data_IF_936091774965
#
_entry.id   IF_936091774965
#
_cell.length_a   1.000
_cell.length_b   1.000
_cell.length_c   1.000
_cell.angle_alpha   90.00
_cell.angle_beta   90.00
_cell.angle_gamma   90.00
#
_symmetry.space_group_name_H-M   'P 1'
#
loop_
_entity.id
_entity.type
_entity.pdbx_description
1 polymer ?
#
# COMPACT_ATOMS: atom_id res chain seq x y z
N UNK A 1 -30.11 13.30 22.84
CA UNK A 1 -30.33 12.76 21.41
C UNK A 1 -28.34 13.29 21.35
N UNK A 2 -28.11 14.58 21.26
CA UNK A 2 -26.46 14.50 21.57
C UNK A 2 -26.02 14.67 22.85
N UNK A 3 -26.27 14.21 23.74
CA UNK A 3 -25.21 13.67 24.57
C UNK A 3 -25.10 11.98 24.73
N UNK A 4 -26.07 11.12 24.20
CA UNK A 4 -25.57 10.27 23.81
C UNK A 4 -24.41 9.97 22.53
N UNK A 5 -24.62 10.66 21.68
CA UNK A 5 -23.56 10.58 20.57
C UNK A 5 -22.34 11.08 21.26
N UNK A 6 -21.94 12.27 22.06
CA UNK A 6 -20.94 12.97 22.90
C UNK A 6 -20.43 11.70 23.43
N UNK A 7 -21.13 11.31 24.70
CA UNK A 7 -20.51 10.44 25.61
C UNK A 7 -19.93 8.78 24.52
N UNK A 8 -20.83 7.91 23.59
CA UNK A 8 -20.48 7.10 22.94
C UNK A 8 -19.47 7.41 22.01
N UNK A 9 -18.93 8.40 21.37
CA UNK A 9 -18.05 8.79 20.63
C UNK A 9 -16.73 9.23 22.00
N UNK A 10 -17.03 9.66 23.62
CA UNK A 10 -15.88 9.87 24.27
C UNK A 10 -15.46 8.15 24.93
N UNK A 11 -16.35 7.51 25.05
CA UNK A 11 -16.08 5.97 25.45
C UNK A 11 -15.30 5.20 25.20
N UNK A 12 -15.79 5.19 23.56
CA UNK A 12 -15.00 4.29 22.45
C UNK A 12 -13.33 5.35 22.35
N UNK A 13 -13.44 6.27 21.91
CA UNK A 13 -12.16 7.09 21.63
C UNK A 13 -11.05 7.09 22.80
N UNK A 14 -11.57 8.06 23.82
CA UNK A 14 -10.99 8.30 24.88
C UNK A 14 -11.07 6.77 25.89
N UNK A 15 -11.83 6.47 26.10
CA UNK A 15 -12.13 5.53 27.08
C UNK A 15 -11.63 4.24 26.80
N UNK A 16 -11.36 3.95 25.43
CA UNK A 16 -11.17 2.85 24.95
C UNK A 16 -11.32 1.48 24.73
N UNK A 17 -12.93 1.74 25.01
CA UNK A 17 -13.76 0.84 25.07
C UNK A 17 -14.55 0.00 24.24
N UNK A 18 -14.14 -1.10 23.65
CA UNK A 18 -15.34 -1.63 23.01
C UNK A 18 -16.35 -1.28 22.40
N UNK A 19 -16.83 -1.28 20.80
CA UNK A 19 -18.24 -1.29 20.96
C UNK A 19 -19.29 -1.98 21.87
N UNK A 20 -19.10 -2.87 21.92
CA UNK A 20 -20.13 -4.01 22.89
C UNK A 20 -20.08 -3.29 24.60
N UNK A 21 -18.53 -2.75 25.15
CA UNK A 21 -19.14 -2.18 26.13
C UNK A 21 -19.73 -1.38 26.50
N UNK A 22 -19.34 -0.04 25.07
CA UNK A 22 -20.23 1.03 25.13
C UNK A 22 -21.65 0.74 25.04
N UNK A 23 -21.82 -0.55 24.29
CA UNK A 23 -23.61 -0.68 24.22
C UNK A 23 -23.88 -0.73 25.39
N UNK A 24 -23.59 -1.69 26.47
CA UNK A 24 -23.64 -2.07 27.62
C UNK A 24 -23.80 -1.05 28.53
N UNK A 25 -22.55 -0.19 28.49
CA UNK A 25 -22.69 0.85 29.66
C UNK A 25 -23.76 1.84 29.25
N UNK A 26 -24.34 2.53 27.94
CA UNK A 26 -25.14 3.22 27.41
C UNK A 26 -26.53 2.65 27.80
N UNK A 27 -26.57 1.22 28.05
CA UNK A 27 -28.14 0.44 27.54
C UNK A 27 -28.60 0.67 25.91
N UNK A 28 -27.87 0.61 25.07
CA UNK A 28 -27.71 0.71 23.61
C UNK A 28 -27.70 -0.36 22.96
N UNK A 29 -28.26 -0.43 21.83
CA UNK A 29 -28.06 -1.46 21.19
C UNK A 29 -26.84 -1.29 20.55
N UNK A 30 -25.82 -2.21 19.66
CA UNK A 30 -24.60 -2.33 18.94
C UNK A 30 -24.59 -1.54 17.65
N UNK A 31 -26.04 -1.56 17.18
CA UNK A 31 -26.55 -1.01 15.70
C UNK A 31 -26.59 0.32 16.01
N UNK A 32 -27.28 0.76 16.90
CA UNK A 32 -27.31 2.37 17.72
C UNK A 32 -25.60 2.81 17.77
N UNK A 33 -25.20 2.58 18.54
CA UNK A 33 -23.53 2.81 19.11
C UNK A 33 -22.69 3.35 17.86
N UNK A 34 -23.26 1.96 16.59
CA UNK A 34 -22.03 1.94 15.31
C UNK A 34 -22.65 3.51 14.77
N UNK A 35 -24.48 3.70 14.81
CA UNK A 35 -24.59 4.72 13.74
C UNK A 35 -24.19 6.08 14.84
N UNK A 36 -24.11 6.16 15.88
CA UNK A 36 -23.33 7.38 16.40
C UNK A 36 -22.19 7.70 16.64
N UNK A 37 -21.52 6.90 16.65
CA UNK A 37 -19.65 6.61 16.16
C UNK A 37 -19.88 7.15 14.73
N UNK A 38 -20.41 6.75 13.70
CA UNK A 38 -20.72 7.02 12.41
C UNK A 38 -20.94 8.72 12.28
N UNK A 39 -22.12 9.00 12.82
CA UNK A 39 -22.53 10.18 12.92
C UNK A 39 -21.62 11.62 13.60
N UNK A 40 -21.04 10.78 14.66
CA UNK A 40 -19.75 11.75 15.36
C UNK A 40 -18.80 12.34 14.49
N UNK A 41 -18.28 11.12 13.40
CA UNK A 41 -17.71 11.73 12.97
C UNK A 41 -18.02 12.91 11.25
N UNK A 42 -18.93 12.17 10.79
CA UNK A 42 -19.63 12.39 10.07
C UNK A 42 -20.58 14.01 10.21
N UNK A 43 -20.92 14.36 11.30
CA UNK A 43 -20.97 15.53 11.51
C UNK A 43 -19.27 16.56 12.49
N UNK A 44 -18.28 15.97 12.11
CA UNK A 44 -17.21 16.64 12.90
C UNK A 44 -16.71 16.57 14.31
N UNK A 45 -17.88 16.16 14.99
CA UNK A 45 -17.57 16.17 16.43
C UNK A 45 -16.40 15.15 16.88
N UNK A 46 -16.19 14.22 15.41
CA UNK A 46 -14.90 13.15 16.16
C UNK A 46 -14.17 13.81 15.32
N UNK A 47 -12.48 14.53 14.95
CA UNK A 47 -11.82 14.20 14.15
C UNK A 47 -10.89 13.31 14.74
N UNK A 48 -10.04 12.39 13.94
CA UNK A 48 -8.92 12.05 14.19
C UNK A 48 -7.79 11.75 13.16
N UNK A 49 -7.02 12.74 13.73
CA UNK A 49 -5.32 12.74 13.47
C UNK A 49 -4.38 11.50 13.56
N UNK A 50 -4.06 11.36 12.33
CA UNK A 50 -2.70 10.39 12.72
C UNK A 50 -1.22 11.24 12.00
N UNK A 51 -0.67 11.62 12.92
CA UNK A 51 0.31 12.09 13.56
C UNK A 51 1.24 10.82 12.75
N UNK A 52 1.82 10.68 11.40
CA UNK A 52 2.87 9.65 10.84
C UNK A 52 3.56 10.63 9.45
N UNK A 53 4.89 10.70 9.56
CA UNK A 53 5.64 10.92 7.97
C UNK A 53 4.68 11.06 6.91
N UNK A 54 3.67 9.11 6.74
CA UNK A 54 3.60 8.86 5.85
C UNK A 54 1.78 9.49 5.63
N UNK A 55 1.55 10.34 6.58
CA UNK A 55 0.20 10.24 6.64
C UNK A 55 -0.58 11.23 5.46
N UNK A 56 0.39 12.34 4.80
CA UNK A 56 -0.16 12.76 3.58
C UNK A 56 -0.10 12.11 2.35
N UNK A 57 0.80 11.31 2.29
CA UNK A 57 1.63 10.20 1.19
C UNK A 57 0.06 9.25 0.95
N UNK A 58 -0.51 8.85 1.95
CA UNK A 58 -1.56 7.49 2.07
C UNK A 58 -3.74 8.32 1.78
N UNK A 59 -3.66 9.87 2.30
CA UNK A 59 -4.43 10.52 1.93
C UNK A 59 -4.53 10.90 0.58
N UNK A 60 -3.56 11.13 -0.23
CA UNK A 60 -2.86 11.86 -1.24
C UNK A 60 -3.11 10.52 -2.65
N UNK A 61 -2.61 8.79 -2.31
CA UNK A 61 -2.96 7.87 -2.77
C UNK A 61 -4.25 7.57 -2.67
N UNK A 62 -5.15 8.06 -1.66
CA UNK A 62 -6.74 7.45 -1.67
C UNK A 62 -7.09 8.13 -2.37
N UNK A 63 -6.83 9.24 -2.78
CA UNK A 63 -7.63 10.65 -3.71
C UNK A 63 -6.68 10.31 -5.18
N UNK A 64 -5.94 10.24 -5.39
CA UNK A 64 -5.33 9.39 -6.53
C UNK A 64 -6.52 8.30 -7.43
N UNK A 65 -6.27 6.98 -6.02
CA UNK A 65 -6.77 5.80 -6.68
C UNK A 65 -8.51 6.28 -6.95
N UNK A 66 -9.52 6.85 -5.88
CA UNK A 66 -10.54 7.11 -6.61
C UNK A 66 -10.77 8.09 -7.29
N UNK A 67 -9.98 8.99 -7.77
CA UNK A 67 -9.94 10.13 -9.10
C UNK A 67 -9.80 9.50 -10.42
N UNK A 68 -8.93 8.08 -10.75
CA UNK A 68 -8.73 7.11 -11.32
C UNK A 68 -9.11 5.78 -11.59
N UNK A 69 -9.71 5.44 -10.56
CA UNK A 69 -10.20 3.78 -10.92
C UNK A 69 -9.15 2.96 -10.49
N UNK A 70 -8.20 3.00 -9.97
CA UNK A 70 -6.82 2.10 -9.72
C UNK A 70 -6.84 1.54 -8.13
N UNK A 71 -6.92 0.31 -8.69
CA UNK A 71 -7.01 -0.53 -7.45
C UNK A 71 -5.66 -0.20 -6.20
N UNK A 72 -4.61 0.09 -6.28
CA UNK A 72 -3.90 0.28 -5.76
C UNK A 72 -2.95 1.59 -5.88
N UNK A 73 -2.41 2.56 -4.87
CA UNK A 73 -1.61 3.57 -5.04
C UNK A 73 -0.62 3.85 -3.74
N UNK A 74 0.51 4.09 -4.41
CA UNK A 74 1.40 3.87 -3.45
C UNK A 74 2.08 5.87 -3.51
N UNK A 75 2.56 6.27 -2.11
CA UNK A 75 3.31 7.63 -2.92
C UNK A 75 4.61 7.54 -1.75
N UNK A 76 5.31 7.71 -2.59
CA UNK A 76 7.22 8.12 -1.48
C UNK A 76 7.08 9.07 -0.64
N UNK A 77 7.51 8.98 0.45
CA UNK A 77 7.37 10.23 1.17
C UNK A 77 9.29 10.91 0.81
N UNK A 78 9.05 11.71 0.51
CA UNK A 78 9.96 12.56 -0.07
C UNK A 78 10.31 14.18 0.59
N UNK A 79 11.57 14.47 1.53
CA UNK A 79 11.54 15.60 2.00
C UNK A 79 11.82 16.39 1.20
N UNK A 80 13.30 15.83 0.38
CA UNK A 80 13.70 16.93 -1.20
C UNK A 80 13.53 15.98 -2.62
N UNK A 81 14.06 16.91 -3.58
CA UNK A 81 13.61 17.16 -4.69
C UNK A 81 14.57 16.74 -6.03
N UNK A 82 15.10 15.97 -5.22
CA UNK A 82 16.48 15.08 -6.02
C UNK A 82 16.09 14.14 -6.85
N UNK A 83 15.89 13.80 -8.18
CA UNK A 83 15.53 12.86 -8.81
C UNK A 83 15.95 11.49 -8.80
N UNK A 84 17.17 11.54 -8.51
CA UNK A 84 17.61 9.85 -7.99
C UNK A 84 17.41 9.68 -6.53
N UNK A 85 17.01 10.46 -6.12
CA UNK A 85 16.16 10.38 -4.02
C UNK A 85 15.09 10.01 -4.75
N UNK A 86 14.00 10.68 -5.32
CA UNK A 86 12.92 10.35 -5.40
C UNK A 86 12.74 8.80 -6.73
N UNK A 87 13.35 9.07 -7.50
CA UNK A 87 13.27 7.31 -8.15
C UNK A 87 13.84 6.32 -6.98
N UNK A 88 14.44 6.38 -6.24
CA UNK A 88 15.08 5.23 -5.34
C UNK A 88 14.04 5.41 -4.58
N UNK A 89 13.13 6.62 -3.89
CA UNK A 89 11.39 6.07 -2.69
C UNK A 89 10.73 5.24 -3.70
N UNK A 90 10.31 5.61 -4.90
CA UNK A 90 9.33 4.87 -6.34
C UNK A 90 10.14 3.23 -6.08
N UNK A 91 11.26 3.07 -6.33
CA UNK A 91 12.06 2.02 -6.56
C UNK A 91 11.67 0.60 -5.10
N UNK A 92 11.91 1.39 -4.30
CA UNK A 92 11.10 0.74 -2.85
C UNK A 92 9.69 0.28 -2.57
N UNK A 93 9.26 1.20 -2.83
CA UNK A 93 7.60 1.18 -2.68
C UNK A 93 7.58 0.06 -3.76
N UNK A 94 7.91 0.11 -5.27
CA UNK A 94 7.56 -1.10 -6.18
C UNK A 94 8.22 -2.44 -6.16
N UNK A 95 9.42 -2.10 -5.11
CA UNK A 95 9.86 -3.51 -4.75
C UNK A 95 8.81 -4.32 -3.40
N UNK A 96 8.41 -3.40 -2.50
CA UNK A 96 7.62 -4.24 -1.70
C UNK A 96 5.94 -4.64 -1.83
N UNK A 97 5.73 -3.82 -2.82
CA UNK A 97 4.71 -4.19 -4.26
C UNK A 97 5.03 -5.80 -4.67
N UNK A 98 5.93 -5.80 -5.59
CA UNK A 98 6.41 -7.37 -5.92
C UNK A 98 6.52 -8.48 -5.22
N UNK A 99 7.22 -7.89 -3.75
CA UNK A 99 6.93 -8.69 -3.03
C UNK A 99 6.13 -9.26 -2.38
N UNK A 100 4.71 -8.78 -1.98
CA UNK A 100 4.07 -8.60 -1.73
C UNK A 100 3.23 -9.69 -2.77
N UNK A 101 3.31 -9.13 -4.23
CA UNK A 101 2.73 -10.39 -4.86
C UNK A 101 2.97 -11.25 -5.77
N UNK A 102 4.63 -11.63 -5.78
CA UNK A 102 5.08 -12.70 -5.87
C UNK A 102 5.77 -13.72 -4.70
N UNK A 103 4.75 -13.60 -3.32
CA UNK A 103 5.08 -14.54 -2.47
C UNK A 103 4.40 -15.74 -3.11
N UNK A 104 5.23 -17.25 -2.81
CA UNK A 104 4.43 -18.62 -2.97
C UNK A 104 3.11 -18.67 -2.22
N UNK A 105 2.83 -18.14 -0.73
CA UNK A 105 1.69 -18.37 -0.27
C UNK A 105 0.52 -17.61 -0.38
N UNK A 106 0.83 -16.45 -1.50
CA UNK A 106 -0.35 -15.32 -2.28
C UNK A 106 -1.04 -16.08 -3.04
N UNK A 107 -0.68 -17.63 -3.31
CA UNK A 107 -1.84 -18.63 -3.83
C UNK A 107 -2.76 -19.07 -3.37
N UNK A 108 -3.99 -19.12 -3.81
CA UNK A 108 -4.86 -20.05 -3.70
C UNK A 108 -3.91 -21.44 -4.70
N UNK A 109 -4.30 -22.56 -3.64
CA UNK A 109 -3.60 -23.72 -4.31
C UNK A 109 -3.60 -23.76 -5.91
N UNK A 110 -3.29 -24.51 -6.89
CA UNK A 110 -3.13 -24.52 -7.76
C UNK A 110 -3.32 -23.60 -9.16
N UNK A 111 -2.68 -22.57 -9.31
CA UNK A 111 -2.56 -21.66 -10.12
C UNK A 111 -0.96 -21.54 -10.96
N UNK A 112 -1.05 -21.31 -12.14
CA UNK A 112 0.14 -21.64 -13.06
C UNK A 112 1.30 -20.50 -12.38
N UNK A 113 2.65 -20.88 -12.91
CA UNK A 113 3.87 -19.83 -12.50
C UNK A 113 3.42 -18.10 -12.77
N UNK A 114 3.90 -17.26 -12.02
CA UNK A 114 3.36 -15.83 -12.26
C UNK A 114 4.32 -15.24 -13.34
N UNK A 115 3.99 -15.03 -14.31
CA UNK A 115 4.95 -13.69 -15.37
C UNK A 115 4.81 -12.52 -15.28
N UNK A 116 6.06 -12.15 -15.55
CA UNK A 116 6.13 -10.76 -15.40
C UNK A 116 6.39 -10.11 -16.05
N UNK A 117 5.71 -9.07 -16.73
CA UNK A 117 6.92 -8.26 -17.89
C UNK A 117 7.34 -7.44 -17.59
N UNK A 118 8.67 -7.15 -17.83
CA UNK A 118 9.07 -6.07 -17.42
C UNK A 118 8.99 -4.98 -18.40
N UNK A 119 9.23 -3.65 -18.32
CA UNK A 119 9.85 -2.55 -19.19
C UNK A 119 10.50 -1.66 -18.92
N UNK A 120 11.13 -0.92 -19.60
CA UNK A 120 12.79 -0.27 -19.94
C UNK A 120 12.34 1.24 -18.35
N UNK A 121 13.22 0.94 -17.98
CA UNK A 121 13.95 2.20 -17.45
C UNK A 121 14.18 2.73 -16.09
N UNK A 122 15.09 3.90 -15.83
CA UNK A 122 15.89 4.15 -14.64
C UNK A 122 14.82 3.50 -13.09
N UNK A 123 13.41 3.62 -13.67
CA UNK A 123 12.48 3.87 -12.03
C UNK A 123 12.76 1.95 -12.50
N UNK A 124 12.50 1.39 -12.98
CA UNK A 124 11.98 -0.13 -12.95
C UNK A 124 13.40 -0.87 -12.63
N UNK A 125 14.94 -0.41 -12.94
CA UNK A 125 15.91 -0.77 -12.47
C UNK A 125 16.09 -0.43 -10.85
N UNK A 126 15.60 1.14 -10.60
CA UNK A 126 15.57 1.22 -9.22
C UNK A 126 14.26 0.24 -8.06
N UNK A 127 13.76 -0.53 -8.53
CA UNK A 127 13.07 -1.08 -8.19
C UNK A 127 13.99 -2.59 -8.18
N UNK A 128 14.46 -2.84 -8.67
CA UNK A 128 15.67 -4.04 -8.97
C UNK A 128 16.41 -4.02 -8.18
N UNK A 129 17.00 -2.96 -8.02
CA UNK A 129 18.27 -2.66 -6.93
C UNK A 129 17.84 -2.52 -5.31
N UNK A 130 16.30 -2.26 -5.24
CA UNK A 130 15.52 -2.20 -3.96
C UNK A 130 14.71 -4.01 -3.90
N UNK A 131 14.95 -4.54 -4.56
CA UNK A 131 14.23 -5.80 -3.97
C UNK A 131 15.20 -6.69 -3.32
N UNK A 132 14.80 -7.45 -2.26
CA UNK A 132 15.45 -8.31 -1.18
C UNK A 132 14.38 -8.84 -0.76
N UNK A 133 14.98 -10.35 -0.44
CA UNK A 133 14.62 -11.55 0.27
C UNK A 133 13.07 -11.99 -0.22
N UNK A 134 13.04 -11.79 -1.47
CA UNK A 134 11.84 -12.55 -2.25
C UNK A 134 12.35 -13.76 -2.82
N UNK A 135 11.65 -15.08 -2.50
CA UNK A 135 12.23 -16.28 -3.12
C UNK A 135 11.11 -16.96 -3.25
N UNK A 136 11.21 -17.05 -4.78
CA UNK A 136 10.07 -17.86 -5.30
C UNK A 136 10.21 -18.05 -6.85
N UNK A 137 10.89 -19.64 -6.96
CA UNK A 137 11.07 -19.86 -8.52
C UNK A 137 10.40 -20.12 -9.58
N UNK A 138 8.99 -20.29 -8.93
CA UNK A 138 7.61 -19.96 -10.22
C UNK A 138 7.51 -18.31 -10.55
N UNK A 139 8.31 -17.68 -10.26
CA UNK A 139 8.64 -16.15 -10.89
C UNK A 139 9.06 -16.46 -12.25
N UNK A 140 8.30 -15.95 -13.29
CA UNK A 140 9.49 -15.42 -14.37
C UNK A 140 8.85 -14.03 -14.97
N UNK A 141 10.24 -13.61 -15.30
CA UNK A 141 10.65 -12.60 -15.51
C UNK A 141 10.75 -12.52 -16.99
N UNK A 142 9.75 -11.80 -17.70
CA UNK A 142 9.86 -11.38 -19.08
C UNK A 142 10.03 -10.31 -19.57
N UNK A 143 11.02 -9.92 -21.01
CA UNK A 143 10.82 -8.42 -21.54
C UNK A 143 10.07 -7.98 -22.47
N UNK A 144 8.82 -7.60 -22.26
CA UNK A 144 8.18 -6.98 -23.28
C UNK A 144 8.52 -5.54 -24.12
N UNK A 145 9.85 -5.20 -24.63
CA UNK A 145 10.27 -4.62 -25.12
C UNK A 145 11.84 -5.39 -25.98
N UNK A 146 11.99 -5.10 -27.19
CA UNK A 146 12.94 -5.34 -27.56
C UNK A 146 14.53 -4.79 -27.07
N UNK A 147 15.45 -5.25 -27.57
CA UNK A 147 16.99 -4.61 -27.05
C UNK A 147 17.40 -3.87 -27.57
N UNK A 148 18.36 -2.96 -26.88
CA UNK A 148 18.79 -2.06 -28.03
C UNK A 148 20.24 -2.69 -28.28
N UNK A 149 20.74 -2.14 -29.09
CA UNK A 149 22.17 -2.88 -29.47
C UNK A 149 23.47 -1.82 -27.84
N UNK A 150 22.76 -1.42 -27.22
CA UNK A 150 24.13 -0.97 -26.41
C UNK A 150 23.47 -1.52 -24.75
N UNK A 151 24.60 -2.19 -24.17
CA UNK A 151 24.38 -2.83 -23.01
C UNK A 151 24.07 -2.22 -22.01
N UNK A 152 23.21 -1.36 -20.85
CA UNK A 152 23.26 -0.27 -20.11
C UNK A 152 22.72 -0.85 -19.09
N UNK A 153 22.43 -0.86 -17.61
CA UNK A 153 22.29 -1.35 -16.68
C UNK A 153 20.55 -1.00 -16.43
N UNK A 154 19.96 -0.58 -16.85
CA UNK A 154 18.51 -0.22 -17.43
C UNK A 154 17.75 -0.46 -18.57
N UNK A 155 18.71 -1.90 -19.46
CA UNK A 155 17.90 -2.53 -20.24
C UNK A 155 17.12 -3.33 -19.78
N UNK A 156 16.02 -3.58 -20.31
CA UNK A 156 14.95 -4.54 -19.81
C UNK A 156 15.69 -5.96 -19.42
N UNK A 157 16.64 -6.72 -20.48
CA UNK A 157 17.07 -7.78 -20.31
C UNK A 157 18.14 -7.89 -19.21
N UNK A 158 18.74 -6.68 -18.91
CA UNK A 158 19.72 -6.64 -17.26
C UNK A 158 18.46 -7.11 -16.40
N UNK A 159 17.66 -6.11 -16.23
CA UNK A 159 16.81 -6.07 -14.81
C UNK A 159 16.20 -7.15 -15.49
N UNK A 160 15.46 -8.03 -16.12
CA UNK A 160 14.88 -9.39 -15.77
C UNK A 160 16.02 -10.12 -15.52
N UNK A 161 17.23 -9.80 -15.65
CA UNK A 161 18.27 -11.27 -15.44
C UNK A 161 18.38 -10.98 -14.07
N UNK A 162 18.85 -9.47 -13.69
CA UNK A 162 18.52 -8.97 -12.02
C UNK A 162 17.55 -9.83 -10.89
N UNK A 163 16.57 -9.24 -11.45
CA UNK A 163 14.91 -9.88 -10.57
C UNK A 163 14.81 -11.34 -11.14
N UNK A 164 15.21 -12.12 -11.84
CA UNK A 164 15.44 -13.78 -11.98
C UNK A 164 16.70 -14.07 -10.79
N UNK A 165 17.80 -13.23 -10.52
CA UNK A 165 18.42 -13.75 -9.86
C UNK A 165 18.54 -13.63 -8.20
N UNK A 166 17.53 -12.19 -8.67
CA UNK A 166 17.63 -12.18 -6.51
C UNK A 166 16.10 -12.86 -5.99
N UNK A 167 15.05 -13.47 -7.16
CA UNK A 167 13.86 -14.46 -6.67
C UNK A 167 14.33 -15.94 -6.71
N UNK A 168 15.52 -16.80 -7.11
CA UNK A 168 15.75 -17.62 -6.90
C UNK A 168 15.49 -18.82 -7.83
#
# INVERSE_FOLDING_TARGET
>A
MRDELVQAAWLYHIGGLSQEDVSKRLGLSRFKVLRLLAEARDSGLVRIKIVHETEAGLALADKIAARFGLTEVQVAPLDHVDDAVARRGVGQLAAGYLERIGRPDARAEGKSAITIGVGWGRTVAAMADALSGLRNPDLCFVSLMGSMTRTSATSPFDVCARLAAETG
#
